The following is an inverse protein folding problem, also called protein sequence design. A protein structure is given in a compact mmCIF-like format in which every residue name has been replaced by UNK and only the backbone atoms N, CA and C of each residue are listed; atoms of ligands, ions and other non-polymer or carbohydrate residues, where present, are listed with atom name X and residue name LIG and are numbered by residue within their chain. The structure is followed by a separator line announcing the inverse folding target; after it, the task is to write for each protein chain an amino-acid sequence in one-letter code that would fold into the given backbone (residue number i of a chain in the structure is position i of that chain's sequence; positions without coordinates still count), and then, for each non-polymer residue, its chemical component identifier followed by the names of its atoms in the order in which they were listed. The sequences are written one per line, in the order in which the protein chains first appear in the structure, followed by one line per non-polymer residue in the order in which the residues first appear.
data_IF_238383271968
#
_entry.id   IF_238383271968
#
_cell.length_a   1.000
_cell.length_b   1.000
_cell.length_c   1.000
_cell.angle_alpha   90.00
_cell.angle_beta   90.00
_cell.angle_gamma   90.00
#
_symmetry.space_group_name_H-M   'P 1'
#
loop_
_entity.id
_entity.type
_entity.pdbx_description
1 polymer ?
#
# COMPACT_ATOMS: atom_id res chain seq x y z
N UNK A 1 -23.82 4.72 4.65
CA UNK A 1 -22.72 4.75 4.21
C UNK A 1 -22.15 3.54 4.57
N UNK A 2 -22.73 2.56 3.56
CA UNK A 2 -22.24 1.11 3.04
C UNK A 2 -20.62 0.69 3.22
N UNK A 3 -19.60 0.76 3.61
CA UNK A 3 -18.33 0.86 3.51
C UNK A 3 -18.10 -0.63 3.30
N UNK A 4 -18.50 -1.22 1.90
CA UNK A 4 -18.07 -2.80 1.71
C UNK A 4 -16.63 -2.95 1.83
N UNK A 5 -16.21 -3.02 2.56
CA UNK A 5 -15.06 -3.43 2.94
C UNK A 5 -15.36 -5.33 2.21
N UNK A 6 -14.77 -5.32 1.08
CA UNK A 6 -14.38 -6.72 0.21
C UNK A 6 -14.07 -7.68 1.04
N UNK A 7 -14.11 -8.79 1.58
CA UNK A 7 -13.13 -9.93 2.29
C UNK A 7 -12.38 -9.65 1.51
N UNK A 8 -10.92 -9.12 1.71
CA UNK A 8 -9.50 -9.39 0.91
C UNK A 8 -9.34 -10.92 1.69
N UNK A 9 -9.11 -11.78 0.55
CA UNK A 9 -8.73 -13.38 1.10
C UNK A 9 -7.56 -13.49 1.58
N UNK A 10 -7.48 -13.55 3.06
CA UNK A 10 -6.64 -13.13 3.67
C UNK A 10 -5.39 -14.26 3.53
N UNK A 11 -5.22 -15.25 2.53
CA UNK A 11 -4.39 -16.05 1.88
C UNK A 11 -3.21 -15.06 1.04
N UNK A 12 -3.40 -13.37 0.61
CA UNK A 12 -2.55 -13.17 -0.03
C UNK A 12 -1.81 -13.26 1.23
N UNK A 13 -0.35 -13.81 0.85
CA UNK A 13 1.07 -14.18 1.39
C UNK A 13 1.75 -12.57 1.61
N UNK A 14 1.43 -12.16 2.64
CA UNK A 14 1.60 -11.00 2.90
C UNK A 14 3.05 -10.62 3.51
N UNK A 15 4.33 -10.47 3.07
CA UNK A 15 5.51 -10.57 3.49
C UNK A 15 5.74 -10.19 4.99
N UNK A 16 5.58 -10.84 6.05
CA UNK A 16 4.86 -11.11 7.30
C UNK A 16 6.55 -10.35 7.49
N UNK A 17 7.21 -9.40 6.78
CA UNK A 17 8.53 -8.44 7.13
C UNK A 17 8.13 -7.05 6.44
N UNK A 18 7.34 -6.19 7.05
CA UNK A 18 6.86 -4.84 6.57
C UNK A 18 8.50 -3.98 6.65
N UNK A 19 8.98 -3.48 5.63
CA UNK A 19 10.32 -2.79 5.71
C UNK A 19 10.50 -1.59 6.78
N UNK A 20 11.33 -2.01 7.89
CA UNK A 20 11.21 -1.14 9.10
C UNK A 20 11.26 0.18 8.61
N UNK A 21 11.58 0.68 7.52
CA UNK A 21 11.74 2.12 7.15
C UNK A 21 10.57 2.91 6.29
N UNK A 22 10.12 1.87 5.80
CA UNK A 22 9.12 2.28 5.13
C UNK A 22 7.48 2.35 6.83
N UNK A 23 8.30 1.55 7.55
CA UNK A 23 6.79 1.82 8.88
C UNK A 23 7.22 2.58 9.44
N UNK A 24 8.74 2.97 9.83
CA UNK A 24 9.10 4.10 10.40
C UNK A 24 8.45 5.66 9.61
N UNK A 25 8.19 5.84 8.05
CA UNK A 25 8.21 6.94 8.12
C UNK A 25 6.45 6.88 7.80
N UNK A 26 5.88 6.00 8.01
CA UNK A 26 4.41 5.99 8.22
C UNK A 26 3.72 5.94 9.37
N UNK A 27 4.73 5.91 10.20
CA UNK A 27 4.44 5.96 12.14
C UNK A 27 4.99 7.93 12.13
N UNK A 28 6.10 8.77 11.69
CA UNK A 28 6.05 9.84 11.43
C UNK A 28 5.25 10.59 10.81
N UNK A 29 4.10 10.16 9.55
CA UNK A 29 3.27 10.89 8.82
C UNK A 29 1.87 11.02 10.09
N UNK A 30 2.03 9.54 10.72
CA UNK A 30 0.76 9.83 12.03
C UNK A 30 0.77 10.67 12.71
N UNK A 31 1.93 11.03 13.51
CA UNK A 31 2.16 11.75 14.24
C UNK A 31 1.87 13.22 13.96
N UNK A 32 1.70 13.27 12.50
CA UNK A 32 1.57 14.99 12.44
C UNK A 32 -0.02 14.96 12.93
N UNK A 33 -0.53 16.08 13.41
CA UNK A 33 -1.32 16.63 13.48
C UNK A 33 -2.28 16.27 12.67
N UNK A 34 -2.05 16.48 11.20
CA UNK A 34 -2.06 16.55 9.67
C UNK A 34 -2.64 15.33 8.80
N UNK A 35 -2.36 14.65 9.89
CA UNK A 35 -2.03 13.52 9.21
C UNK A 35 -3.69 12.89 8.43
N UNK A 36 -5.13 13.17 9.09
CA UNK A 36 -6.16 12.83 8.81
C UNK A 36 -6.92 13.66 7.86
N UNK A 37 -5.90 14.96 7.45
CA UNK A 37 -6.07 16.11 6.81
C UNK A 37 -6.00 15.20 4.92
N UNK A 38 -6.84 16.05 4.10
CA UNK A 38 -6.55 15.86 2.80
C UNK A 38 -4.99 15.71 2.18
N UNK A 39 -4.17 16.87 2.97
CA UNK A 39 -2.66 17.18 2.44
C UNK A 39 -1.78 15.62 3.20
N UNK A 40 -2.31 15.25 4.40
CA UNK A 40 -1.04 14.74 5.23
C UNK A 40 -1.99 12.57 4.42
N UNK A 41 -3.11 12.73 4.39
CA UNK A 41 -3.89 11.64 3.27
C UNK A 41 -2.52 11.56 2.01
N UNK A 42 -2.48 13.14 1.27
CA UNK A 42 -1.78 12.80 0.15
C UNK A 42 -0.31 12.31 -0.07
N UNK A 43 0.20 12.80 1.43
CA UNK A 43 1.71 12.20 1.79
C UNK A 43 1.86 10.76 2.12
N UNK A 44 0.84 9.93 2.91
CA UNK A 44 0.61 9.00 3.26
C UNK A 44 0.77 8.10 1.65
N UNK A 45 0.00 8.63 0.59
CA UNK A 45 -0.57 7.91 -0.48
C UNK A 45 0.68 7.87 -1.77
N UNK A 46 1.65 9.05 -1.13
CA UNK A 46 2.93 9.40 -2.48
C UNK A 46 3.55 8.31 -1.70
N UNK A 47 3.96 7.84 0.00
CA UNK A 47 4.82 7.07 0.43
C UNK A 47 4.49 5.57 -0.06
N UNK A 48 3.13 5.26 -0.16
CA UNK A 48 2.60 3.90 -0.63
C UNK A 48 2.69 3.75 -1.45
N UNK A 49 2.53 4.64 -2.36
CA UNK A 49 3.00 4.29 -4.13
C UNK A 49 4.32 4.47 -4.67
N UNK A 50 4.83 5.05 -3.81
CA UNK A 50 6.97 4.95 -3.97
C UNK A 50 7.44 3.53 -3.79
N UNK A 51 6.66 3.14 -2.35
CA UNK A 51 7.21 1.73 -1.92
C UNK A 51 6.45 0.86 -2.57
N UNK A 52 5.63 0.47 -3.75
CA UNK A 52 4.81 -0.23 -4.00
C UNK A 52 5.53 -0.28 -5.23
N UNK A 53 6.13 0.61 -6.08
CA UNK A 53 6.55 1.04 -7.03
C UNK A 53 8.40 0.38 -7.43
N UNK A 54 8.78 0.65 -6.11
CA UNK A 54 10.34 0.29 -5.67
C UNK A 54 10.21 -1.24 -5.16
N UNK A 55 9.01 -2.21 -5.05
CA UNK A 55 9.26 -3.11 -4.54
C UNK A 55 8.59 -4.02 -5.73
N UNK A 56 9.43 -3.50 -6.74
CA UNK A 56 9.19 -4.13 -7.94
C UNK A 56 7.68 -5.01 -8.50
N UNK A 57 6.59 -4.53 -8.07
CA UNK A 57 5.19 -4.99 -8.53
C UNK A 57 4.82 -4.93 -9.74
N UNK A 58 5.61 -3.89 -10.41
CA UNK A 58 5.13 -3.36 -11.92
C UNK A 58 5.46 -4.77 -12.84
N UNK A 59 6.33 -5.77 -12.46
CA UNK A 59 6.83 -7.06 -13.26
C UNK A 59 6.00 -7.96 -13.35
N UNK A 60 5.39 -8.42 -12.07
CA UNK A 60 4.57 -9.94 -11.76
C UNK A 60 3.27 -9.80 -12.19
N UNK A 61 2.91 -8.91 -13.19
CA UNK A 61 1.18 -8.81 -13.70
C UNK A 61 1.60 -9.23 -15.19
N UNK A 62 2.33 -10.08 -15.64
CA UNK A 62 2.18 -10.80 -17.09
C UNK A 62 1.27 -11.85 -16.62
N UNK A 63 -0.27 -11.47 -16.88
CA UNK A 63 -1.14 -12.38 -17.25
C UNK A 63 -0.94 -13.10 -18.61
N UNK A 64 -0.45 -14.58 -18.32
CA UNK A 64 -0.55 -15.57 -19.35
C UNK A 64 -2.18 -14.99 -20.58
N UNK A 65 -1.89 -14.39 -21.26
CA UNK A 65 -3.51 -14.38 -22.50
C UNK A 65 -2.93 -15.93 -22.83
N UNK A 66 -4.44 -16.51 -22.43
CA UNK A 66 -4.56 -18.21 -22.58
C UNK A 66 -4.94 -17.98 -24.23
N UNK A 67 -4.16 -17.92 -24.89
CA UNK A 67 -4.10 -18.23 -26.69
C UNK A 67 -6.04 -18.84 -26.52
N UNK A 68 -6.33 -18.65 -27.16
CA UNK A 68 -7.62 -19.33 -27.89
C UNK A 68 -7.60 -19.55 -29.43
#
# INVERSE_FOLDING_TARGET
MDFTMGTLDQTVDIPSEVDPEFRRRIEELAQRDDFNTPPGQADLRKLVEDALMDQGFGEQRKVPSKRA
#
